data_IF_648762599108
#
_entry.id   IF_648762599108
#
_cell.length_a   1.000
_cell.length_b   1.000
_cell.length_c   1.000
_cell.angle_alpha   90.00
_cell.angle_beta   90.00
_cell.angle_gamma   90.00
#
_symmetry.space_group_name_H-M   'P 1'
#
loop_
_entity.id
_entity.type
_entity.pdbx_description
1 polymer ?
#
# COMPACT_ATOMS: atom_id res chain seq x y z
N UNK A 1 14.96 -16.08 -10.14
CA UNK A 1 13.86 -14.38 -10.42
C UNK A 1 12.34 -15.27 -10.41
N UNK A 2 11.87 -14.26 -9.64
CA UNK A 2 9.95 -14.88 -10.28
C UNK A 2 9.39 -14.51 -11.48
N UNK A 3 8.46 -15.15 -11.80
CA UNK A 3 8.12 -14.64 -12.94
C UNK A 3 7.60 -13.07 -13.78
N UNK A 4 7.05 -12.64 -12.55
CA UNK A 4 6.56 -11.33 -13.02
C UNK A 4 7.56 -10.06 -12.93
N UNK A 5 9.03 -10.43 -11.78
CA UNK A 5 10.15 -10.07 -12.72
C UNK A 5 10.84 -9.99 -13.81
N UNK A 6 10.74 -11.05 -14.25
CA UNK A 6 11.56 -11.69 -15.99
C UNK A 6 10.75 -10.95 -16.54
N UNK A 7 9.01 -11.61 -16.51
CA UNK A 7 8.38 -10.63 -17.18
C UNK A 7 8.40 -9.14 -17.67
N UNK A 8 8.85 -8.09 -16.23
CA UNK A 8 9.10 -7.02 -16.40
C UNK A 8 9.70 -6.54 -16.83
N UNK A 9 11.39 -7.14 -17.06
CA UNK A 9 12.44 -6.80 -17.91
C UNK A 9 11.87 -7.35 -19.07
N UNK A 10 11.49 -8.40 -19.78
CA UNK A 10 11.18 -8.86 -20.81
C UNK A 10 10.19 -7.69 -21.88
N UNK A 11 9.03 -7.27 -21.30
CA UNK A 11 8.36 -5.88 -21.29
C UNK A 11 8.77 -5.00 -21.73
N UNK A 12 10.02 -4.38 -20.79
CA UNK A 12 10.54 -3.03 -21.20
C UNK A 12 11.60 -3.56 -22.41
N UNK A 13 12.31 -4.53 -22.13
CA UNK A 13 13.26 -4.74 -23.75
C UNK A 13 12.25 -4.90 -24.66
N UNK A 14 11.51 -5.75 -25.00
CA UNK A 14 9.78 -5.96 -26.13
C UNK A 14 9.76 -4.69 -26.62
N UNK A 15 9.68 -3.44 -25.54
CA UNK A 15 9.13 -1.86 -25.54
C UNK A 15 10.32 -1.15 -26.52
N UNK A 16 11.52 -1.61 -25.84
CA UNK A 16 13.08 -0.72 -26.89
C UNK A 16 13.06 -1.38 -28.12
N UNK A 17 12.95 -2.59 -28.23
CA UNK A 17 13.24 -3.51 -29.13
C UNK A 17 12.34 -2.75 -30.59
N UNK A 18 10.16 -2.71 -30.33
CA UNK A 18 9.74 -2.89 -31.01
C UNK A 18 9.68 -0.84 -31.41
N UNK A 19 10.56 -0.21 -30.47
CA UNK A 19 10.70 1.18 -30.95
C UNK A 19 11.85 1.44 -31.69
N UNK A 20 12.97 0.52 -31.87
CA UNK A 20 14.24 0.81 -32.48
C UNK A 20 13.47 0.24 -34.34
N UNK A 21 12.60 -0.98 -34.22
CA UNK A 21 12.16 -1.61 -35.67
C UNK A 21 10.53 -0.04 -36.05
N UNK A 22 10.24 0.39 -35.22
CA UNK A 22 9.39 1.83 -35.84
C UNK A 22 10.43 2.64 -36.05
N UNK A 23 12.05 3.20 -35.73
CA UNK A 23 12.11 4.35 -36.15
C UNK A 23 12.81 3.83 -37.41
N UNK A 24 12.93 2.69 -37.46
CA UNK A 24 13.74 1.57 -39.09
C UNK A 24 15.03 1.19 -38.94
N UNK A 25 15.96 1.21 -37.42
CA UNK A 25 16.97 0.98 -36.70
C UNK A 25 17.51 -0.60 -37.11
N UNK A 26 16.06 -1.34 -36.86
CA UNK A 26 15.96 -2.91 -36.91
C UNK A 26 14.54 -3.59 -37.57
N UNK A 27 15.33 -4.68 -38.51
CA UNK A 27 14.27 -5.17 -39.06
C UNK A 27 13.65 -6.39 -38.16
N UNK A 28 11.59 -6.17 -37.81
CA UNK A 28 11.14 -7.24 -37.11
C UNK A 28 11.57 -8.42 -37.71
N UNK A 29 12.17 -9.28 -36.16
CA UNK A 29 12.59 -10.49 -36.22
C UNK A 29 11.86 -11.44 -35.22
N UNK A 30 10.64 -10.77 -34.69
CA UNK A 30 9.96 -11.05 -33.23
C UNK A 30 10.72 -12.10 -32.62
N UNK A 31 11.59 -11.30 -32.00
CA UNK A 31 12.44 -12.46 -30.91
C UNK A 31 11.93 -12.43 -29.76
N UNK A 32 10.51 -11.97 -29.11
CA UNK A 32 9.76 -11.90 -27.95
C UNK A 32 8.40 -12.87 -28.19
N UNK A 33 8.46 -13.56 -29.26
CA UNK A 33 7.38 -14.48 -29.68
C UNK A 33 6.79 -15.63 -28.40
N UNK A 34 7.78 -15.78 -27.73
CA UNK A 34 7.98 -17.22 -27.03
C UNK A 34 8.35 -16.71 -25.82
N UNK A 35 8.72 -15.60 -25.59
CA UNK A 35 9.12 -14.85 -24.05
C UNK A 35 7.81 -14.49 -23.53
N UNK A 36 7.75 -15.00 -22.09
CA UNK A 36 6.36 -14.48 -21.25
C UNK A 36 6.63 -13.69 -20.88
N UNK A 37 5.89 -12.18 -21.27
CA UNK A 37 5.54 -11.03 -20.83
C UNK A 37 4.04 -10.57 -19.74
N UNK A 38 3.92 -11.77 -19.83
CA UNK A 38 2.07 -11.77 -19.20
C UNK A 38 2.31 -10.85 -17.32
N UNK A 39 1.38 -11.20 -16.94
CA UNK A 39 1.29 -10.83 -15.43
C UNK A 39 0.64 -12.17 -14.48
N UNK A 40 1.64 -12.67 -13.57
CA UNK A 40 1.34 -13.83 -13.03
C UNK A 40 0.42 -13.49 -11.66
N UNK A 41 -0.95 -13.92 -11.28
CA UNK A 41 -1.80 -13.74 -10.25
C UNK A 41 -0.77 -14.00 -8.63
N UNK A 42 -0.37 -12.88 -8.08
CA UNK A 42 0.13 -12.68 -6.71
C UNK A 42 -0.59 -12.58 -5.68
N UNK A 43 -0.48 -13.59 -4.85
CA UNK A 43 -0.69 -13.81 -3.03
C UNK A 43 -1.21 -12.14 -2.71
N UNK A 44 -2.28 -11.76 -2.42
CA UNK A 44 -2.73 -10.62 -1.77
C UNK A 44 -2.27 -11.13 0.18
N UNK A 45 -1.86 -10.10 0.21
CA UNK A 45 -1.77 -10.08 1.90
C UNK A 45 -2.31 -9.67 2.59
N UNK A 46 -4.21 -9.83 2.99
CA UNK A 46 -4.78 -8.61 3.59
C UNK A 46 -4.75 -9.54 4.84
N UNK A 47 -4.96 -9.22 5.94
CA UNK A 47 -5.47 -9.27 7.18
C UNK A 47 -6.86 -8.78 7.84
N UNK A 48 -6.94 -9.46 8.88
CA UNK A 48 -8.51 -9.15 9.05
C UNK A 48 -8.31 -8.15 10.17
N UNK A 49 -9.47 -7.73 10.51
CA UNK A 49 -9.85 -6.61 11.16
C UNK A 49 -9.61 -7.08 12.97
N UNK A 50 -9.46 -8.06 13.03
CA UNK A 50 -9.02 -8.50 14.45
C UNK A 50 -7.14 -8.99 14.36
N UNK A 51 -6.86 -9.06 13.66
CA UNK A 51 -5.18 -8.53 13.61
C UNK A 51 -4.93 -7.42 13.64
N UNK A 52 -5.36 -6.37 12.55
CA UNK A 52 -5.48 -5.03 12.86
C UNK A 52 -5.29 -4.40 13.91
N UNK A 53 -6.42 -4.90 15.24
CA UNK A 53 -6.68 -4.60 16.39
C UNK A 53 -5.52 -5.18 17.12
N UNK A 54 -5.08 -5.94 16.97
CA UNK A 54 -3.73 -7.00 17.71
C UNK A 54 -2.70 -6.19 17.52
N UNK A 55 -2.56 -5.61 16.43
CA UNK A 55 -1.24 -5.10 16.08
C UNK A 55 -0.96 -3.28 16.02
N UNK A 56 -2.46 -3.41 16.89
CA UNK A 56 -2.77 -1.67 17.44
C UNK A 56 -2.25 -1.39 18.71
N UNK A 57 -2.88 -3.10 19.22
CA UNK A 57 -3.00 -3.20 20.93
C UNK A 57 -1.29 -3.61 21.61
N UNK A 58 -0.85 -4.08 20.60
CA UNK A 58 0.42 -4.64 21.29
C UNK A 58 1.07 -3.97 21.94
N UNK A 59 1.68 -4.66 23.10
CA UNK A 59 2.74 -3.77 24.04
C UNK A 59 4.24 -4.33 23.17
N UNK A 60 4.87 -2.98 22.67
CA UNK A 60 6.10 -3.08 22.50
C UNK A 60 6.97 -2.37 23.12
N UNK A 61 8.71 -2.29 23.68
CA UNK A 61 9.35 -1.80 24.33
C UNK A 61 10.33 -0.97 23.16
N UNK A 62 10.72 -1.22 22.33
CA UNK A 62 11.20 -0.43 21.70
C UNK A 62 10.62 0.25 21.02
N UNK A 63 11.53 1.50 21.00
CA UNK A 63 10.69 2.63 20.08
C UNK A 63 10.82 2.64 18.34
N UNK A 64 11.79 1.73 18.00
CA UNK A 64 11.84 1.49 16.33
C UNK A 64 10.54 0.82 16.32
N UNK A 65 9.99 -0.20 16.97
CA UNK A 65 9.02 -1.41 16.94
C UNK A 65 7.73 -0.29 16.89
N UNK A 66 7.81 0.73 17.86
CA UNK A 66 6.70 1.21 17.93
C UNK A 66 6.33 2.10 17.21
N UNK A 67 7.07 3.23 16.21
CA UNK A 67 7.07 3.73 15.45
C UNK A 67 6.68 2.79 14.12
N UNK A 68 7.73 1.86 13.99
CA UNK A 68 6.71 1.02 12.61
C UNK A 68 5.88 0.66 12.70
N UNK A 69 5.11 0.05 13.97
CA UNK A 69 3.47 -0.38 14.15
C UNK A 69 3.13 1.10 13.74
N UNK A 70 2.86 2.54 14.75
CA UNK A 70 2.36 3.81 14.40
C UNK A 70 2.41 4.26 12.61
N UNK A 71 3.48 3.78 11.99
CA UNK A 71 3.66 3.91 10.34
C UNK A 71 2.47 3.35 9.93
N UNK A 72 2.32 1.74 10.30
CA UNK A 72 1.84 0.61 9.83
C UNK A 72 0.00 1.46 9.92
N UNK A 73 -0.07 1.87 11.30
CA UNK A 73 -1.47 1.89 11.58
C UNK A 73 -1.96 3.29 11.27
N UNK A 74 -1.14 4.71 10.94
CA UNK A 74 -1.20 5.59 10.37
C UNK A 74 -1.50 5.28 8.67
N UNK A 75 -1.26 4.49 8.19
CA UNK A 75 -1.09 3.49 6.57
C UNK A 75 -2.67 3.52 6.59
N UNK A 76 -2.87 2.68 8.10
CA UNK A 76 -4.61 1.99 7.65
C UNK A 76 -5.15 3.16 7.84
N UNK A 77 -5.34 4.01 9.07
CA UNK A 77 -6.19 5.21 9.09
C UNK A 77 -6.53 5.91 8.04
N UNK A 78 -5.35 6.47 7.42
CA UNK A 78 -5.73 6.85 6.17
C UNK A 78 -5.80 6.39 4.83
N UNK A 79 -6.73 5.24 4.84
CA UNK A 79 -6.94 4.58 4.21
C UNK A 79 -6.29 3.81 3.25
N UNK A 80 -5.13 3.11 3.58
CA UNK A 80 -3.84 2.87 2.92
C UNK A 80 -3.11 3.31 2.09
N UNK A 81 -2.62 5.01 2.60
CA UNK A 81 -1.75 5.48 2.07
C UNK A 81 -0.47 4.97 2.00
N UNK A 82 0.01 5.11 0.67
CA UNK A 82 1.46 4.49 0.31
C UNK A 82 2.67 4.54 1.62
N UNK A 83 3.46 3.95 1.65
CA UNK A 83 4.66 4.57 2.54
C UNK A 83 5.71 5.92 1.89
N UNK A 84 5.70 5.57 0.59
CA UNK A 84 5.96 6.79 -0.32
C UNK A 84 5.11 8.38 -0.27
N UNK A 85 3.99 7.77 -0.21
CA UNK A 85 3.14 9.25 -0.02
C UNK A 85 2.98 9.78 1.71
N UNK A 86 3.39 9.08 2.70
CA UNK A 86 3.60 9.57 4.01
C UNK A 86 4.46 9.95 4.07
N UNK A 87 5.79 9.45 4.00
CA UNK A 87 7.20 9.90 3.60
C UNK A 87 7.00 11.44 2.85
N UNK A 88 6.67 11.56 2.36
CA UNK A 88 6.64 12.89 1.57
C UNK A 88 5.36 13.88 1.91
N UNK A 89 4.65 13.46 2.83
CA UNK A 89 3.53 14.13 3.47
C UNK A 89 4.09 15.21 3.96
N UNK A 90 3.52 16.42 3.97
CA UNK A 90 3.48 18.29 5.19
C UNK A 90 2.53 18.37 5.38
N UNK A 91 3.07 19.17 6.66
CA UNK A 91 2.48 19.79 7.34
C UNK A 91 1.34 20.73 6.93
N UNK A 92 1.61 21.55 5.88
CA UNK A 92 0.72 22.23 5.13
C UNK A 92 -0.14 21.45 4.15
N UNK A 93 -0.17 20.26 3.77
CA UNK A 93 -0.97 19.38 3.17
C UNK A 93 -2.36 18.76 4.44
N UNK A 94 -2.27 19.34 5.67
CA UNK A 94 -3.19 19.06 6.20
C UNK A 94 -3.63 20.37 6.82
N UNK A 95 -5.24 20.75 6.73
CA UNK A 95 -5.79 22.26 6.49
C UNK A 95 -7.09 22.40 7.19
N UNK A 96 -7.69 22.73 7.95
CA UNK A 96 -9.04 22.66 8.18
C UNK A 96 -9.94 21.28 8.31
N UNK A 97 -9.08 20.38 9.24
CA UNK A 97 -9.71 19.09 9.07
C UNK A 97 -9.62 18.01 8.47
N UNK A 98 -8.86 18.28 7.24
CA UNK A 98 -8.83 17.76 6.16
C UNK A 98 -7.23 17.64 5.81
N UNK A 99 -6.59 16.42 5.49
CA UNK A 99 -5.47 16.11 4.77
C UNK A 99 -5.68 15.67 3.17
N UNK A 100 -5.39 16.70 2.37
CA UNK A 100 -5.09 16.49 1.24
C UNK A 100 -3.56 16.43 0.56
N UNK A 101 -3.19 15.37 -0.38
CA UNK A 101 -2.48 15.00 -0.67
C UNK A 101 -2.60 14.35 -2.49
N UNK A 102 -1.72 14.51 -3.20
CA UNK A 102 -1.39 14.01 -4.45
C UNK A 102 -1.03 12.54 -4.35
N UNK A 103 -1.26 11.54 -4.83
CA UNK A 103 -0.02 10.65 -4.87
C UNK A 103 0.42 10.47 -5.93
N UNK A 104 1.65 9.94 -5.26
CA UNK A 104 3.18 9.66 -6.23
C UNK A 104 2.94 8.61 -7.51
N UNK A 105 2.51 7.54 -6.81
CA UNK A 105 2.13 7.05 -8.66
C UNK A 105 1.24 7.02 -9.29
N UNK A 106 -0.01 7.86 -8.82
CA UNK A 106 -1.24 7.71 -10.30
C UNK A 106 -1.35 9.30 -10.51
N UNK A 107 -0.84 10.33 -9.39
CA UNK A 107 -0.85 11.48 -9.70
C UNK A 107 -2.32 12.04 -8.99
N UNK A 108 -3.17 11.25 -8.50
CA UNK A 108 -4.43 11.35 -8.10
C UNK A 108 -4.37 12.33 -6.66
N UNK A 109 -5.58 13.41 -6.65
CA UNK A 109 -5.65 14.38 -5.40
C UNK A 109 -6.28 13.76 -4.46
N UNK A 110 -5.87 13.55 -3.30
CA UNK A 110 -7.03 12.81 -2.52
C UNK A 110 -7.25 13.55 -1.46
N UNK A 111 -8.75 13.55 -0.80
CA UNK A 111 -8.84 14.02 0.52
C UNK A 111 -9.18 13.43 1.33
N UNK A 112 -8.38 13.22 3.01
CA UNK A 112 -8.94 12.50 4.20
C UNK A 112 -9.16 13.45 5.36
N UNK A 113 -10.56 13.27 5.69
CA UNK A 113 -11.42 13.55 6.68
C UNK A 113 -9.98 13.11 8.19
N UNK A 114 -10.03 14.38 8.71
CA UNK A 114 -8.84 14.00 9.80
C UNK A 114 -9.59 13.77 10.90
N UNK A 115 -9.11 12.33 11.56
CA UNK A 115 -9.88 11.69 12.72
C UNK A 115 -8.76 11.61 13.97
N UNK A 116 -9.65 11.72 15.10
CA UNK A 116 -8.82 11.62 16.60
C UNK A 116 -7.96 10.56 16.76
N UNK A 117 -7.68 9.35 16.29
CA UNK A 117 -6.70 8.31 15.80
C UNK A 117 -5.48 8.78 15.19
N UNK A 118 -5.59 10.04 14.37
CA UNK A 118 -4.62 9.95 13.34
C UNK A 118 -3.77 10.97 14.10
N UNK A 119 -4.23 11.88 14.95
CA UNK A 119 -4.15 13.04 15.26
C UNK A 119 -3.03 12.64 16.89
N UNK A 120 -3.65 11.79 17.57
CA UNK A 120 -3.43 11.00 18.58
C UNK A 120 -1.79 9.93 18.80
N UNK A 121 -1.87 9.72 17.30
CA UNK A 121 -0.81 9.35 16.15
C UNK A 121 0.52 9.96 16.49
N UNK A 122 0.57 10.99 15.24
CA UNK A 122 0.77 12.92 15.35
C UNK A 122 1.76 12.82 16.66
N UNK A 123 0.86 13.09 17.15
CA UNK A 123 1.22 13.50 19.00
C UNK A 123 2.30 13.30 19.69
N UNK A 124 2.22 11.56 19.28
CA UNK A 124 3.72 11.20 20.16
C UNK A 124 4.77 11.59 19.22
N UNK A 125 5.36 12.18 18.39
CA UNK A 125 6.24 12.93 17.29
C UNK A 125 6.59 14.15 17.28
N UNK A 126 7.89 14.38 17.68
CA UNK A 126 8.47 15.53 17.38
C UNK A 126 8.61 15.77 15.88
N UNK A 127 8.36 16.75 15.54
CA UNK A 127 7.92 17.15 14.23
C UNK A 127 8.99 18.60 13.99
N UNK A 128 8.94 19.30 15.06
CA UNK A 128 9.17 20.78 14.79
C UNK A 128 10.39 21.32 13.73
N UNK A 129 11.54 20.67 13.96
CA UNK A 129 12.40 20.82 13.09
C UNK A 129 12.07 20.38 11.50
N UNK A 130 11.62 19.91 10.90
CA UNK A 130 11.19 19.49 9.80
C UNK A 130 9.51 20.04 9.16
N UNK A 131 9.29 19.83 8.07
CA UNK A 131 8.15 20.71 7.17
C UNK A 131 7.48 19.61 6.92
N UNK A 132 7.75 18.01 7.49
CA UNK A 132 6.92 16.69 7.16
C UNK A 132 6.19 16.78 8.43
N UNK A 133 5.13 15.65 8.26
CA UNK A 133 4.03 15.67 8.87
C UNK A 133 4.34 14.33 10.10
N UNK A 134 5.44 13.62 9.20
CA UNK A 134 6.02 12.04 10.06
C UNK A 134 7.60 12.30 9.80
N UNK A 135 8.09 11.84 10.65
CA UNK A 135 9.42 11.63 11.02
C UNK A 135 10.41 10.71 10.45
N UNK A 136 9.85 10.69 8.99
CA UNK A 136 9.96 9.67 8.27
C UNK A 136 11.48 10.72 7.46
N UNK A 137 11.61 11.70 6.89
CA UNK A 137 12.79 12.38 6.33
C UNK A 137 12.60 13.65 7.62
N UNK A 138 13.83 13.06 8.36
CA UNK A 138 14.87 14.18 8.93
C UNK A 138 15.07 15.63 8.78
N UNK A 139 16.12 15.18 7.60
CA UNK A 139 16.70 16.05 7.47
C UNK A 139 16.47 17.04 6.03
N UNK A 140 15.74 17.98 6.13
CA UNK A 140 14.89 18.62 4.79
C UNK A 140 15.89 19.26 3.93
N UNK A 141 15.90 18.73 2.62
CA UNK A 141 16.83 19.27 1.67
C UNK A 141 18.29 18.42 1.72
N UNK A 142 18.26 17.55 1.95
CA UNK A 142 19.38 16.70 2.31
C UNK A 142 19.04 15.37 1.92
N UNK A 143 19.33 15.04 0.66
CA UNK A 143 19.07 13.50 0.21
C UNK A 143 17.86 12.59 0.69
N UNK A 144 16.47 13.52 0.60
CA UNK A 144 15.15 12.60 1.29
C UNK A 144 15.10 11.73 0.82
N UNK A 145 15.33 11.20 -0.69
CA UNK A 145 14.97 9.81 -1.74
C UNK A 145 15.96 9.02 -0.52
N UNK A 146 17.36 9.11 -0.73
CA UNK A 146 18.03 8.07 0.47
C UNK A 146 17.06 7.59 1.60
N UNK A 147 17.02 8.78 2.46
CA UNK A 147 16.17 9.11 4.03
C UNK A 147 15.33 8.09 3.90
N UNK A 148 14.17 8.29 2.61
CA UNK A 148 12.83 7.66 2.47
C UNK A 148 12.91 5.78 2.38
N UNK A 149 14.21 5.73 1.65
CA UNK A 149 14.41 4.29 1.28
C UNK A 149 15.08 3.83 2.67
N UNK A 150 16.02 4.15 2.76
CA UNK A 150 16.31 3.74 4.38
C UNK A 150 15.58 3.35 5.64
N UNK A 151 14.36 4.20 5.89
CA UNK A 151 13.30 4.11 6.31
C UNK A 151 12.46 3.06 5.98
N UNK A 152 11.94 3.14 4.46
CA UNK A 152 11.49 1.76 4.45
C UNK A 152 11.82 0.33 4.59
N UNK A 153 13.30 0.41 4.44
CA UNK A 153 13.89 -1.24 4.72
C UNK A 153 13.43 -1.25 6.33
N UNK A 154 14.03 -0.14 6.86
CA UNK A 154 13.96 -0.14 8.58
C UNK A 154 12.54 -0.60 8.86
N UNK A 155 11.32 0.07 8.65
CA UNK A 155 10.41 -0.08 9.08
C UNK A 155 9.78 -1.53 8.43
N UNK A 156 9.94 -1.83 7.39
CA UNK A 156 9.25 -3.14 6.63
C UNK A 156 10.38 -4.38 7.62
N UNK A 157 11.16 -4.03 8.01
CA UNK A 157 12.14 -4.95 8.91
C UNK A 157 11.16 -5.52 10.17
N UNK A 158 11.07 -3.84 11.26
CA UNK A 158 10.66 -4.24 12.25
C UNK A 158 9.27 -4.32 12.37
N UNK A 159 8.47 -4.39 11.32
CA UNK A 159 7.18 -4.57 11.01
C UNK A 159 6.83 -6.54 11.03
N UNK A 160 7.92 -6.76 9.98
CA UNK A 160 8.20 -8.41 9.80
C UNK A 160 8.37 -9.34 11.09
N UNK A 161 8.92 -8.60 12.38
CA UNK A 161 9.54 -8.81 13.50
C UNK A 161 8.02 -8.82 14.03
N UNK A 162 6.96 -7.97 14.09
CA UNK A 162 5.73 -7.81 14.49
C UNK A 162 5.10 -8.83 14.09
N UNK A 163 4.66 -9.27 13.10
CA UNK A 163 4.29 -10.19 12.31
C UNK A 163 4.59 -11.25 12.83
N UNK A 164 5.94 -11.93 12.97
CA UNK A 164 6.09 -13.02 14.08
C UNK A 164 5.85 -13.12 15.24
N UNK A 165 5.80 -11.81 16.07
CA UNK A 165 5.68 -12.20 17.32
C UNK A 165 3.74 -12.01 17.70
N UNK A 166 3.42 -11.58 16.92
CA UNK A 166 1.55 -11.79 16.64
C UNK A 166 1.21 -13.18 15.91
N UNK A 167 2.17 -14.25 15.03
CA UNK A 167 2.03 -15.00 15.00
C UNK A 167 1.26 -15.28 13.82
N UNK A 168 1.88 -14.23 12.83
CA UNK A 168 1.33 -13.96 11.33
C UNK A 168 1.98 -14.97 10.50
N UNK A 169 1.51 -15.97 9.84
CA UNK A 169 1.51 -16.71 8.35
C UNK A 169 2.56 -15.81 7.58
N UNK A 170 2.35 -14.67 7.10
CA UNK A 170 2.91 -13.71 6.08
C UNK A 170 3.49 -12.68 6.86
N UNK A 171 4.89 -12.38 5.72
CA UNK A 171 5.46 -11.22 5.84
C UNK A 171 4.59 -10.01 6.54
N UNK A 172 4.27 -9.06 7.46
CA UNK A 172 3.89 -8.06 7.83
C UNK A 172 4.80 -6.73 7.13
N UNK A 173 4.26 -6.03 6.04
CA UNK A 173 4.75 -4.98 5.61
C UNK A 173 3.76 -3.48 5.46
N UNK A 174 4.36 -2.32 5.39
CA UNK A 174 3.48 -1.10 5.39
C UNK A 174 2.47 -1.21 3.94
N UNK A 175 2.56 -1.99 2.93
CA UNK A 175 1.31 -2.67 2.35
C UNK A 175 0.49 -3.72 2.67
N UNK A 176 0.64 -4.17 3.46
CA UNK A 176 -0.50 -5.09 3.77
C UNK A 176 -1.31 -4.17 4.87
N UNK A 177 -1.11 -3.16 5.56
CA UNK A 177 -2.00 -1.86 6.01
C UNK A 177 -3.29 -1.29 4.68
N UNK A 178 -2.64 -1.52 3.56
CA UNK A 178 -3.50 -0.97 2.42
C UNK A 178 -4.62 -2.09 1.65
N UNK A 179 -3.95 -3.45 1.77
CA UNK A 179 -4.76 -4.67 1.42
C UNK A 179 -5.74 -4.32 3.01
N UNK A 180 -5.49 -4.60 3.76
CA UNK A 180 -6.23 -4.76 4.95
C UNK A 180 -7.00 -3.85 4.91
N UNK A 181 -7.21 -2.74 4.86
CA UNK A 181 -8.06 -1.21 4.40
C UNK A 181 -9.26 -1.94 3.59
N UNK A 182 -8.98 -2.46 2.46
CA UNK A 182 -9.23 -2.34 1.02
C UNK A 182 -10.42 -3.77 1.47
N UNK A 183 -9.74 -4.97 1.70
CA UNK A 183 -10.54 -6.20 2.40
C UNK A 183 -11.73 -6.22 3.41
N UNK A 184 -11.37 -5.22 4.56
CA UNK A 184 -12.32 -4.81 5.59
C UNK A 184 -13.17 -4.11 4.94
N UNK A 185 -12.94 -2.95 4.18
CA UNK A 185 -14.56 -2.05 3.47
C UNK A 185 -15.01 -2.98 2.58
N UNK A 186 -14.57 -3.41 2.09
CA UNK A 186 -15.20 -4.62 1.25
C UNK A 186 -16.43 -5.80 1.90
N UNK A 187 -15.54 -6.48 2.84
CA UNK A 187 -16.45 -6.89 3.94
C UNK A 187 -17.40 -6.18 4.71
N UNK A 188 -17.23 -5.14 4.93
CA UNK A 188 -18.06 -4.64 5.14
C UNK A 188 -19.34 -3.54 4.70
N UNK A 189 -19.57 -4.20 2.98
CA UNK A 189 -20.01 -3.82 2.33
C UNK A 189 -20.34 -2.03 1.75
N UNK A 190 -18.50 -1.90 1.58
CA UNK A 190 -18.04 -0.77 1.16
C UNK A 190 -18.44 -0.95 -0.77
N UNK A 191 -19.31 -0.50 -1.42
CA UNK A 191 -19.09 -0.23 -2.73
C UNK A 191 -17.78 -0.40 -3.37
N UNK A 192 -17.40 -0.97 -4.93
CA UNK A 192 -16.32 -0.61 -5.02
C UNK A 192 -15.85 0.19 -6.00
N UNK A 193 -16.97 1.29 -6.52
CA UNK A 193 -16.78 2.44 -6.22
C UNK A 193 -15.98 3.37 -5.54
N UNK A 194 -16.44 3.32 -4.16
CA UNK A 194 -15.86 4.54 -3.24
C UNK A 194 -14.54 3.92 -2.72
N UNK A 195 -14.07 2.32 -2.90
CA UNK A 195 -12.84 1.49 -2.17
C UNK A 195 -12.14 2.32 -3.18
N UNK A 196 -12.33 1.75 -4.37
CA UNK A 196 -11.70 2.62 -5.97
C UNK A 196 -10.77 3.88 -5.26
N UNK A 197 -11.99 5.15 -5.30
CA UNK A 197 -12.04 6.31 -4.89
C UNK A 197 -10.81 6.56 -3.46
N UNK A 198 -11.25 5.82 -2.99
CA UNK A 198 -10.77 5.86 -1.90
C UNK A 198 -9.01 5.48 -1.55
N UNK A 199 -8.86 4.41 -2.15
CA UNK A 199 -7.24 4.42 -2.88
C UNK A 199 -6.58 5.12 -3.64
N UNK A 200 -7.43 5.82 -4.24
CA UNK A 200 -6.67 6.90 -5.60
C UNK A 200 -6.43 5.76 -6.77
N UNK A 201 -7.08 4.61 -6.69
CA UNK A 201 -7.14 3.71 -8.19
C UNK A 201 -7.96 4.04 -9.58
N UNK A 202 -6.84 4.80 -10.91
CA UNK A 202 -7.35 5.14 -11.92
C UNK A 202 -8.49 4.69 -12.58
N UNK A 203 -8.78 3.47 -12.14
CA UNK A 203 -9.82 2.83 -12.47
C UNK A 203 -10.71 1.60 -11.68
N UNK A 204 -11.67 1.08 -11.49
CA UNK A 204 -12.66 0.43 -10.66
C UNK A 204 -12.06 -1.15 -10.79
N UNK A 205 -11.54 -1.29 -12.97
CA UNK A 205 -11.38 -2.41 -13.04
C UNK A 205 -9.45 -2.99 -12.04
N UNK A 206 -8.71 -2.16 -11.70
CA UNK A 206 -7.81 -2.14 -10.88
C UNK A 206 -8.15 -2.43 -9.60
N UNK A 207 -8.83 -2.23 -9.33
CA UNK A 207 -9.93 -2.25 -7.90
C UNK A 207 -10.15 -3.36 -7.46
N UNK A 208 -10.84 -4.02 -8.79
CA UNK A 208 -11.55 -5.28 -8.64
C UNK A 208 -10.93 -6.58 -8.92
N UNK A 209 -9.91 -6.42 -9.80
CA UNK A 209 -8.36 -7.06 -10.13
C UNK A 209 -7.54 -7.52 -8.61
N UNK A 210 -7.88 -6.33 -8.12
CA UNK A 210 -7.28 -6.03 -6.68
C UNK A 210 -7.56 -6.93 -5.58
N UNK A 211 -9.30 -6.68 -5.30
CA UNK A 211 -9.94 -7.55 -4.17
C UNK A 211 -10.04 -8.78 -4.60
N UNK A 212 -10.71 -9.28 -5.97
CA UNK A 212 -10.45 -10.25 -6.43
C UNK A 212 -9.95 -11.82 -5.99
N UNK A 213 -8.59 -11.24 -5.65
CA UNK A 213 -8.06 -12.13 -5.34
C UNK A 213 -7.52 -12.49 -3.28
N UNK A 214 -8.86 -11.40 -2.52
CA UNK A 214 -8.73 -11.30 -1.53
C UNK A 214 -9.36 -12.24 -0.19
N UNK A 215 -10.69 -12.59 -0.88
CA UNK A 215 -11.40 -13.69 0.02
C UNK A 215 -12.77 -14.90 -1.20
N UNK A 216 -12.68 -15.77 -1.00
CA UNK A 216 -13.62 -16.87 -1.36
C UNK A 216 -14.56 -16.70 0.23
N UNK A 217 -14.12 -16.15 1.21
CA UNK A 217 -15.08 -15.91 2.70
C UNK A 217 -16.41 -15.17 2.29
N UNK A 218 -16.43 -14.58 1.49
CA UNK A 218 -17.70 -13.49 0.97
C UNK A 218 -18.41 -14.81 0.43
N UNK A 219 -18.10 -15.36 -0.46
CA UNK A 219 -19.06 -16.32 -1.40
C UNK A 219 -19.82 -17.44 -0.78
N UNK A 220 -18.69 -17.70 0.67
CA UNK A 220 -19.05 -18.97 1.55
C UNK A 220 -20.70 -17.74 2.51
N UNK A 221 -20.09 -17.06 3.16
CA UNK A 221 -21.53 -15.93 3.48
C UNK A 221 -22.48 -15.88 3.24
N UNK A 222 -22.06 -15.47 1.41
CA UNK A 222 -23.41 -15.21 0.84
C UNK A 222 -24.25 -16.70 0.39
N UNK A 223 -23.62 -17.81 0.39
CA UNK A 223 -24.25 -18.87 0.17
C UNK A 223 -25.00 -19.46 1.41
N UNK A 224 -24.15 -19.40 2.64
CA UNK A 224 -24.65 -19.23 3.66
C UNK A 224 -26.06 -18.52 4.15
N UNK A 225 -26.30 -17.24 3.77
CA UNK A 225 -27.15 -16.79 4.23
C UNK A 225 -28.56 -17.23 2.90
N UNK A 226 -28.07 -17.44 1.56
CA UNK A 226 -28.85 -18.08 0.63
C UNK A 226 -30.06 -19.03 1.65
N UNK A 227 -28.98 -20.33 1.86
CA UNK A 227 -29.06 -21.67 2.47
C UNK A 227 -30.32 -20.97 3.89
N UNK A 228 -30.04 -20.14 4.36
CA UNK A 228 -30.55 -19.47 5.69
C UNK A 228 -32.26 -19.18 5.38
N UNK A 229 -31.95 -18.66 4.13
CA UNK A 229 -33.53 -18.10 3.99
C UNK A 229 -34.72 -19.14 3.01
N UNK A 230 -33.97 -20.58 3.29
CA UNK A 230 -35.11 -21.58 2.51
C UNK A 230 -35.52 -22.54 3.74
#
# INVERSE_FOLDING_TARGET
VCPNTSSYYMRNLRAIYNRAVSEGLVVQRNPFKHVYTGIDKTKKRAVSLSVIRRIRDLDLNKKSLIFARDIFMFSFYTRGMSFVDMAFLKKKDFQNGILTYRRKKTGQQLFIKWEKPMQELIDKYNTSETSYLLPIIQNNGVDEWHQYQNEAHRINRNLKYIGKQIGLGIPLTTYVARHAWASIAQSKNVSLPVISEALGHDSEQTTRIYLASLDTSIVDKANSLILMSI
#
